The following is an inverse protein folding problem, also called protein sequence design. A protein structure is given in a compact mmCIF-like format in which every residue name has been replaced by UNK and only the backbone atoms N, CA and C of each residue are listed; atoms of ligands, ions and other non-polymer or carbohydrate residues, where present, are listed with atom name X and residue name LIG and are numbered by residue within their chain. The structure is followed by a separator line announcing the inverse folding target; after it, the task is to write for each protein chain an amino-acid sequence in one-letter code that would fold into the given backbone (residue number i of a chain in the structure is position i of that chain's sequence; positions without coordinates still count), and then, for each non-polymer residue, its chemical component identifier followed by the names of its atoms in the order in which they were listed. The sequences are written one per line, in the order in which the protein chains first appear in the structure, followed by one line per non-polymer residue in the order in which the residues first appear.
data_IF_121769910142
#
_entry.id   IF_121769910142
#
_cell.length_a   1.000
_cell.length_b   1.000
_cell.length_c   1.000
_cell.angle_alpha   90.00
_cell.angle_beta   90.00
_cell.angle_gamma   90.00
#
_symmetry.space_group_name_H-M   'P 1'
#
loop_
_entity.id
_entity.type
_entity.pdbx_description
1 polymer ?
#
# COMPACT_ATOMS: atom_id res chain seq x y z
N UNK A 1 4.30 14.73 -20.96
CA UNK A 1 3.96 15.31 -22.48
C UNK A 1 2.80 14.66 -22.79
N UNK A 2 1.76 14.60 -23.72
CA UNK A 2 1.03 13.87 -24.44
C UNK A 2 2.32 12.47 -24.98
N UNK A 3 3.20 12.53 -25.86
CA UNK A 3 3.74 11.50 -25.78
C UNK A 3 4.53 10.65 -25.26
N UNK A 4 4.78 10.81 -24.01
CA UNK A 4 5.18 10.70 -22.72
C UNK A 4 4.27 9.70 -22.09
N UNK A 5 2.91 10.11 -22.36
CA UNK A 5 1.37 9.41 -21.68
C UNK A 5 1.29 8.13 -22.58
N UNK A 6 1.46 8.50 -24.51
CA UNK A 6 0.99 7.57 -24.99
C UNK A 6 2.14 6.25 -25.10
N UNK A 7 3.39 6.79 -24.88
CA UNK A 7 4.53 6.09 -24.97
C UNK A 7 4.30 5.15 -23.46
N UNK A 8 4.10 5.52 -22.54
CA UNK A 8 3.49 4.58 -21.50
C UNK A 8 2.60 3.95 -21.26
N UNK A 9 1.78 4.12 -22.27
CA UNK A 9 0.73 3.17 -22.56
C UNK A 9 1.38 2.07 -23.48
N UNK A 10 1.77 2.12 -24.43
CA UNK A 10 2.03 1.33 -25.51
C UNK A 10 3.53 0.49 -24.81
N UNK A 11 3.96 0.79 -24.10
CA UNK A 11 4.93 0.05 -23.48
C UNK A 11 4.68 -0.52 -22.20
N UNK A 12 3.15 -0.40 -21.19
CA UNK A 12 2.75 -1.10 -20.18
C UNK A 12 1.73 -1.75 -20.29
N UNK A 13 1.48 -1.16 -21.27
CA UNK A 13 -0.51 -1.84 -21.07
C UNK A 13 -0.44 -3.08 -22.69
N UNK A 14 0.53 -3.26 -23.15
CA UNK A 14 0.77 -4.88 -23.83
C UNK A 14 0.12 -5.97 -22.93
N UNK A 15 -0.69 -6.63 -23.85
CA UNK A 15 -0.52 -8.09 -23.16
C UNK A 15 0.18 -8.72 -22.48
N UNK A 16 1.43 -8.80 -22.98
CA UNK A 16 2.32 -9.73 -22.82
C UNK A 16 2.94 -9.37 -21.37
N UNK A 17 3.14 -8.00 -20.84
CA UNK A 17 2.79 -7.42 -19.67
C UNK A 17 1.44 -7.64 -18.60
N UNK A 18 0.44 -7.67 -19.06
CA UNK A 18 -0.66 -7.87 -18.59
C UNK A 18 -0.73 -9.67 -17.55
N UNK A 19 -1.66 -9.14 -16.16
CA UNK A 19 -2.27 -10.39 -15.84
C UNK A 19 -3.20 -10.20 -15.63
N UNK A 20 -3.77 -11.43 -16.33
CA UNK A 20 -5.41 -11.32 -16.21
C UNK A 20 -5.82 -12.76 -15.13
N UNK A 21 -6.59 -12.47 -14.22
CA UNK A 21 -7.24 -13.38 -13.09
C UNK A 21 -8.75 -13.02 -13.35
N UNK A 22 -9.38 -14.60 -13.33
CA UNK A 22 -10.57 -15.17 -13.78
C UNK A 22 -11.08 -15.78 -12.58
N UNK A 23 -12.22 -15.65 -11.59
CA UNK A 23 -12.89 -16.09 -10.69
C UNK A 23 -14.35 -16.32 -10.49
N UNK A 24 -14.55 -17.40 -10.02
CA UNK A 24 -16.20 -17.88 -10.02
C UNK A 24 -15.89 -19.03 -10.80
N UNK A 25 -17.81 -19.35 -10.44
CA UNK A 25 -18.20 -20.68 -11.19
C UNK A 25 -18.59 -20.36 -12.95
N UNK A 26 -17.42 -20.00 -13.45
CA UNK A 26 -16.93 -19.31 -15.11
C UNK A 26 -16.39 -20.56 -15.65
N UNK A 27 -16.80 -21.13 -16.76
CA UNK A 27 -16.20 -21.98 -17.28
C UNK A 27 -14.76 -21.41 -18.17
N UNK A 28 -13.74 -22.06 -17.69
CA UNK A 28 -12.24 -21.58 -18.03
C UNK A 28 -12.12 -21.60 -19.95
N UNK A 29 -12.48 -22.44 -20.48
CA UNK A 29 -12.20 -22.37 -21.98
C UNK A 29 -12.86 -21.69 -22.52
N UNK A 30 -14.53 -21.56 -22.13
CA UNK A 30 -15.13 -19.91 -22.68
C UNK A 30 -14.23 -18.76 -22.63
N UNK A 31 -14.13 -18.64 -21.31
CA UNK A 31 -13.46 -17.44 -20.79
C UNK A 31 -12.23 -16.98 -21.81
N UNK A 32 -11.62 -17.83 -21.81
CA UNK A 32 -9.73 -18.07 -21.86
C UNK A 32 -10.22 -18.14 -24.03
N UNK A 33 -11.27 -18.62 -24.42
CA UNK A 33 -11.82 -18.26 -25.95
C UNK A 33 -12.36 -17.21 -25.98
N UNK A 34 -12.92 -16.44 -24.93
CA UNK A 34 -13.53 -15.08 -25.35
C UNK A 34 -12.30 -13.94 -25.42
N UNK A 35 -11.19 -14.42 -24.63
CA UNK A 35 -9.94 -13.51 -24.40
C UNK A 35 -9.24 -13.33 -25.97
N UNK A 36 -9.10 -14.95 -26.32
CA UNK A 36 -8.29 -14.87 -27.78
C UNK A 36 -8.99 -14.17 -28.96
N UNK A 37 -10.24 -14.55 -28.85
CA UNK A 37 -10.94 -13.86 -29.74
C UNK A 37 -10.92 -12.42 -29.92
N UNK A 38 -11.52 -11.70 -28.32
CA UNK A 38 -11.78 -10.27 -28.37
C UNK A 38 -10.43 -9.60 -28.44
N UNK A 39 -9.53 -10.17 -27.76
CA UNK A 39 -8.46 -9.63 -27.19
C UNK A 39 -7.23 -9.58 -28.09
N UNK A 40 -6.48 -10.90 -27.40
CA UNK A 40 -4.96 -11.59 -27.14
C UNK A 40 -5.04 -11.70 -28.61
N UNK A 41 -5.82 -12.04 -29.62
CA UNK A 41 -5.33 -12.20 -30.93
C UNK A 41 -4.82 -11.13 -32.00
N UNK A 42 -5.68 -9.97 -31.28
CA UNK A 42 -4.84 -8.48 -31.76
C UNK A 42 -3.49 -7.81 -31.61
N UNK A 43 -2.65 -8.64 -31.19
CA UNK A 43 -1.68 -8.22 -30.14
C UNK A 43 -0.21 -9.25 -30.79
N UNK A 44 0.75 -8.88 -31.00
CA UNK A 44 1.93 -10.13 -31.36
C UNK A 44 2.83 -9.61 -30.01
N UNK A 45 3.36 -10.81 -30.15
CA UNK A 45 4.22 -11.32 -28.59
C UNK A 45 5.26 -9.86 -28.67
N UNK A 46 4.42 -9.30 -27.31
CA UNK A 46 5.11 -8.14 -26.39
C UNK A 46 6.78 -8.30 -26.41
N UNK A 47 7.32 -7.16 -25.25
CA UNK A 47 8.14 -7.13 -24.84
C UNK A 47 7.93 -7.39 -23.25
N UNK A 48 9.09 -7.74 -22.36
CA UNK A 48 9.09 -8.20 -21.07
C UNK A 48 9.11 -6.99 -20.90
N UNK A 49 8.47 -6.38 -19.64
CA UNK A 49 8.82 -5.33 -18.89
C UNK A 49 10.11 -5.82 -17.68
N UNK A 50 10.84 -4.76 -17.60
CA UNK A 50 11.96 -5.51 -16.56
C UNK A 50 11.14 -5.37 -15.08
N UNK A 51 11.56 -6.40 -14.54
CA UNK A 51 11.33 -6.58 -13.26
C UNK A 51 12.07 -5.25 -12.17
N UNK A 52 10.82 -4.73 -11.28
CA UNK A 52 10.95 -4.14 -10.31
C UNK A 52 12.42 -4.34 -9.19
N UNK A 53 13.85 -3.52 -9.54
CA UNK A 53 15.02 -3.92 -8.61
C UNK A 53 14.73 -4.03 -7.35
N UNK A 54 15.28 -4.95 -6.59
CA UNK A 54 15.45 -4.67 -5.25
C UNK A 54 16.26 -3.26 -4.43
N UNK A 55 15.76 -2.79 -3.69
CA UNK A 55 16.47 -1.42 -3.31
C UNK A 55 17.87 -1.91 -2.27
N UNK A 56 18.53 -1.21 -2.31
CA UNK A 56 20.42 -1.14 -2.00
C UNK A 56 20.30 -0.99 -0.05
N UNK A 57 20.69 -1.99 0.17
CA UNK A 57 20.83 -1.77 1.84
C UNK A 57 21.49 -0.77 2.17
N UNK A 58 21.12 0.07 3.25
CA UNK A 58 21.94 1.13 3.90
C UNK A 58 22.51 0.67 5.19
N UNK A 59 23.79 1.29 5.50
CA UNK A 59 24.65 0.79 6.36
C UNK A 59 24.59 1.93 7.39
N UNK A 60 23.53 2.45 7.78
CA UNK A 60 22.98 3.52 8.79
C UNK A 60 21.67 4.30 8.69
N UNK A 61 21.12 4.24 9.49
CA UNK A 61 19.75 4.94 9.82
C UNK A 61 20.19 6.56 8.71
N UNK A 62 18.69 6.77 8.35
CA UNK A 62 18.66 7.92 7.74
C UNK A 62 17.77 9.13 8.51
N UNK A 63 17.55 10.55 8.24
CA UNK A 63 16.60 11.00 9.11
C UNK A 63 16.11 11.99 7.87
N UNK A 64 15.15 12.52 8.26
CA UNK A 64 14.20 13.39 6.98
C UNK A 64 13.03 14.10 8.01
N UNK A 65 13.19 15.62 7.67
CA UNK A 65 11.87 16.58 8.47
C UNK A 65 11.50 17.09 7.54
N UNK A 66 10.20 17.19 7.22
CA UNK A 66 9.54 17.45 6.05
C UNK A 66 8.07 18.46 6.74
N UNK A 67 8.45 19.77 5.88
CA UNK A 67 7.59 20.44 6.45
C UNK A 67 6.58 20.87 5.95
N UNK A 68 5.18 20.93 6.26
CA UNK A 68 3.78 20.30 5.62
C UNK A 68 3.05 22.29 5.66
N UNK A 69 2.02 22.55 4.85
CA UNK A 69 0.91 23.69 5.49
C UNK A 69 0.22 23.42 7.17
N UNK A 70 0.29 24.13 7.97
CA UNK A 70 -0.74 24.01 8.97
C UNK A 70 -0.21 24.71 9.78
N UNK A 71 -1.57 24.87 11.10
CA UNK A 71 -0.91 26.35 11.93
C UNK A 71 0.03 25.93 12.56
N UNK A 72 1.09 26.80 13.02
CA UNK A 72 2.01 26.96 13.73
C UNK A 72 1.52 27.27 15.35
N UNK A 73 0.43 27.16 15.80
CA UNK A 73 0.15 27.49 17.05
C UNK A 73 -0.99 26.37 17.87
N UNK A 74 -1.20 25.21 16.84
CA UNK A 74 -1.34 24.00 17.32
C UNK A 74 -0.08 23.53 18.04
N UNK A 75 0.09 23.58 19.22
CA UNK A 75 1.22 22.43 19.84
C UNK A 75 0.65 21.15 19.87
N UNK A 76 1.52 20.50 19.71
CA UNK A 76 1.07 19.25 19.49
C UNK A 76 0.56 18.96 17.94
N UNK A 77 1.55 19.51 17.12
CA UNK A 77 0.87 19.19 15.32
C UNK A 77 1.75 18.56 14.65
N UNK A 78 3.21 18.10 15.31
CA UNK A 78 3.75 17.15 14.18
C UNK A 78 3.58 15.88 14.28
N UNK A 79 4.18 14.91 13.78
CA UNK A 79 4.23 13.47 13.68
C UNK A 79 5.84 13.12 13.27
N UNK A 80 6.26 12.20 14.30
CA UNK A 80 7.19 11.56 14.43
C UNK A 80 7.19 9.89 13.97
N UNK A 81 7.99 8.94 12.64
CA UNK A 81 7.83 7.86 12.74
C UNK A 81 9.09 7.51 12.19
N UNK A 82 9.59 5.93 12.47
CA UNK A 82 10.79 5.36 12.35
C UNK A 82 9.85 4.29 11.26
N UNK A 83 10.86 3.92 10.52
CA UNK A 83 10.38 3.12 9.05
C UNK A 83 11.26 2.22 8.72
N UNK A 84 11.27 0.82 8.75
CA UNK A 84 12.07 -0.14 8.47
C UNK A 84 11.83 -0.84 7.36
N UNK A 85 13.05 -0.91 6.09
CA UNK A 85 12.89 -1.75 4.86
C UNK A 85 13.33 -3.39 5.37
N UNK A 86 12.40 -4.12 4.95
CA UNK A 86 12.37 -5.45 5.77
C UNK A 86 12.89 -6.56 4.42
N UNK A 87 11.95 -7.35 4.15
CA UNK A 87 12.52 -8.35 3.68
C UNK A 87 11.41 -8.36 1.40
N UNK A 88 11.98 -9.16 0.55
CA UNK A 88 10.92 -9.14 0.22
C UNK A 88 9.52 -9.90 0.12
N UNK A 89 8.48 -9.00 -0.64
CA UNK A 89 7.07 -9.39 0.05
C UNK A 89 6.91 -10.75 -0.52
N UNK A 90 7.81 -11.97 -1.03
CA UNK A 90 7.42 -13.09 -1.68
C UNK A 90 7.87 -13.79 -1.03
N UNK A 91 8.54 -13.53 0.33
CA UNK A 91 9.09 -14.53 1.72
C UNK A 91 8.07 -14.81 2.39
N UNK A 92 6.62 -15.77 2.06
CA UNK A 92 5.33 -15.84 2.73
C UNK A 92 5.96 -15.91 3.94
N UNK A 93 6.60 -16.65 4.97
CA UNK A 93 7.15 -17.29 5.96
C UNK A 93 7.50 -16.27 6.65
N UNK A 94 8.37 -14.97 6.24
CA UNK A 94 9.17 -14.07 7.03
C UNK A 94 7.34 -13.08 7.15
N UNK A 95 7.24 -13.21 5.79
CA UNK A 95 5.82 -11.95 5.95
C UNK A 95 4.96 -11.75 6.83
N UNK A 96 4.07 -13.39 6.70
CA UNK A 96 3.78 -13.69 8.01
C UNK A 96 3.42 -13.71 8.91
N UNK A 97 4.72 -13.96 9.33
CA UNK A 97 5.49 -13.99 10.74
C UNK A 97 5.00 -12.32 11.46
N UNK A 98 6.05 -11.19 10.55
CA UNK A 98 6.36 -9.96 10.72
C UNK A 98 4.37 -9.41 10.59
N UNK A 99 3.57 -9.73 10.28
CA UNK A 99 2.03 -9.44 10.28
C UNK A 99 1.68 -9.85 11.37
N UNK A 100 1.90 -11.39 12.08
CA UNK A 100 1.34 -11.37 13.18
C UNK A 100 1.94 -10.83 14.37
N UNK A 101 3.22 -10.14 13.89
CA UNK A 101 4.08 -9.87 15.34
C UNK A 101 3.68 -8.26 14.94
N UNK A 102 3.21 -7.69 13.83
CA UNK A 102 2.56 -6.38 13.48
C UNK A 102 1.60 -6.08 14.68
N UNK A 103 0.55 -7.17 14.52
CA UNK A 103 -1.02 -7.31 15.05
C UNK A 103 -0.60 -7.64 16.53
N UNK A 104 0.42 -7.95 17.00
CA UNK A 104 0.47 -8.47 18.44
C UNK A 104 1.13 -7.13 19.07
N UNK A 105 2.36 -6.01 17.99
CA UNK A 105 2.48 -4.85 18.96
C UNK A 105 1.94 -3.89 18.76
N UNK A 106 0.60 -3.88 17.83
CA UNK A 106 0.13 -2.41 17.65
C UNK A 106 -1.56 -2.94 17.40
N UNK A 107 -2.01 -4.00 17.13
CA UNK A 107 -3.30 -4.37 16.71
C UNK A 107 -4.41 -4.02 17.65
N UNK A 108 -4.15 -4.09 19.02
CA UNK A 108 -5.39 -3.52 19.55
C UNK A 108 -4.48 -2.52 21.10
N UNK A 109 -6.09 -1.67 21.49
CA UNK A 109 -5.04 -1.16 22.55
C UNK A 109 -4.99 -1.75 23.41
N UNK A 110 -4.45 -3.10 23.68
CA UNK A 110 -3.46 -3.61 25.18
C UNK A 110 -2.43 -4.39 24.03
N UNK A 111 -2.04 -4.05 23.59
CA UNK A 111 -0.88 -4.20 22.55
C UNK A 111 0.11 -3.50 23.14
N UNK A 112 1.50 -4.46 23.41
CA UNK A 112 2.65 -4.14 24.14
C UNK A 112 3.00 -2.50 23.84
N UNK A 113 3.36 -2.52 22.57
CA UNK A 113 4.20 -1.23 22.04
C UNK A 113 3.62 0.06 21.71
N UNK A 114 1.87 -0.24 21.23
CA UNK A 114 1.17 0.86 21.26
C UNK A 114 1.15 1.38 22.98
N UNK A 115 0.88 0.40 23.61
CA UNK A 115 0.76 0.84 25.17
C UNK A 115 1.98 2.01 25.40
N UNK A 116 3.16 1.16 25.32
CA UNK A 116 4.45 1.85 26.10
C UNK A 116 4.53 3.35 24.77
N UNK A 117 4.28 3.49 23.95
CA UNK A 117 4.26 4.86 23.19
C UNK A 117 3.39 5.44 23.98
N UNK A 118 2.24 5.72 23.86
CA UNK A 118 0.89 6.33 24.70
C UNK A 118 1.07 6.47 25.88
N UNK A 119 1.68 5.68 26.46
CA UNK A 119 1.86 5.66 27.90
C UNK A 119 3.35 6.77 28.68
N UNK A 120 4.09 7.24 27.28
CA UNK A 120 5.00 7.53 27.18
C UNK A 120 4.78 9.56 27.59
N UNK A 121 3.63 9.67 26.74
CA UNK A 121 2.80 10.97 26.86
C UNK A 121 3.95 11.79 25.87
N UNK A 122 4.42 11.58 24.85
CA UNK A 122 5.33 12.13 23.95
C UNK A 122 4.31 12.56 22.77
N UNK A 123 3.14 11.73 22.52
CA UNK A 123 2.30 12.10 21.48
C UNK A 123 0.64 11.62 21.54
N UNK A 124 -0.59 12.53 21.01
CA UNK A 124 -1.37 12.21 21.51
C UNK A 124 -1.97 10.74 20.85
N UNK A 125 -1.96 9.87 19.93
CA UNK A 125 -1.96 8.89 19.08
C UNK A 125 -0.95 8.05 18.41
N UNK A 126 -1.19 6.99 17.95
CA UNK A 126 0.18 6.45 16.74
C UNK A 126 -0.40 7.25 15.70
N UNK A 127 0.56 7.05 14.74
CA UNK A 127 0.56 7.79 13.04
C UNK A 127 -0.24 6.84 12.89
N UNK A 128 -0.90 7.23 11.75
CA UNK A 128 -1.53 6.47 10.15
C UNK A 128 -0.96 5.71 9.93
N UNK A 129 0.30 5.94 9.35
CA UNK A 129 1.35 4.86 9.03
C UNK A 129 1.77 3.70 9.62
N UNK A 130 1.31 3.89 11.19
CA UNK A 130 2.00 2.99 11.95
C UNK A 130 1.07 1.18 11.68
N UNK A 131 2.58 0.47 11.04
CA UNK A 131 1.20 -0.80 11.25
C UNK A 131 2.83 -1.37 10.29
N UNK A 132 1.95 -2.68 9.27
CA UNK A 132 3.22 -3.92 8.47
C UNK A 132 2.16 -3.58 7.06
N UNK A 133 3.44 -2.60 6.12
CA UNK A 133 3.01 -2.72 4.66
C UNK A 133 3.69 -4.02 3.82
N UNK A 134 2.94 -4.63 3.04
CA UNK A 134 3.35 -6.15 2.25
C UNK A 134 3.07 -6.19 1.05
N UNK A 135 2.53 -4.88 0.23
CA UNK A 135 1.70 -4.77 -0.92
C UNK A 135 3.08 -4.37 -2.39
N UNK A 136 3.93 -3.90 -1.51
CA UNK A 136 5.00 -3.38 -2.64
C UNK A 136 6.56 -4.20 -2.51
N UNK A 137 7.33 -4.23 -3.49
CA UNK A 137 8.26 -5.15 -3.33
C UNK A 137 9.15 -6.26 -2.57
N UNK A 138 9.52 -5.17 -1.66
CA UNK A 138 10.02 -5.15 -0.29
C UNK A 138 9.28 -4.45 0.82
N UNK A 139 9.12 -4.90 1.81
CA UNK A 139 8.00 -4.79 2.67
C UNK A 139 8.61 -3.86 4.19
N UNK A 140 7.75 -2.87 4.77
CA UNK A 140 8.00 -1.74 5.66
C UNK A 140 7.30 -2.13 6.81
N UNK A 141 8.28 -2.08 8.13
CA UNK A 141 7.31 -1.76 9.41
C UNK A 141 7.48 -0.69 9.67
N UNK A 142 6.64 0.17 10.30
CA UNK A 142 6.65 1.45 10.17
C UNK A 142 6.04 1.76 11.97
N UNK A 143 6.21 2.69 12.65
CA UNK A 143 5.62 2.88 14.16
C UNK A 143 5.99 4.28 14.42
N UNK A 144 5.16 4.82 14.83
CA UNK A 144 5.54 6.64 15.57
C UNK A 144 4.31 7.19 15.72
N UNK A 145 4.64 8.53 16.56
CA UNK A 145 3.37 8.90 17.22
C UNK A 145 3.00 10.29 16.45
N UNK A 146 2.02 10.45 16.38
CA UNK A 146 1.37 12.06 15.72
C UNK A 146 0.96 12.65 16.83
N UNK A 147 0.53 13.97 16.96
CA UNK A 147 0.42 14.93 17.90
C UNK A 147 1.61 14.74 18.80
N UNK A 148 2.83 15.04 18.13
CA UNK A 148 4.02 15.31 18.59
C UNK A 148 4.01 17.07 19.21
N UNK A 149 5.24 17.08 20.14
CA UNK A 149 6.16 18.76 19.95
C UNK A 149 6.91 18.47 18.68
N UNK A 150 7.08 19.57 18.26
CA UNK A 150 8.32 20.20 16.64
C UNK A 150 9.22 19.33 17.20
N UNK A 151 10.14 19.24 18.00
CA UNK A 151 11.29 18.80 18.28
C UNK A 151 11.49 17.08 18.65
N UNK A 152 10.14 16.72 19.36
CA UNK A 152 10.27 15.49 19.67
C UNK A 152 10.88 14.28 19.20
N UNK A 153 11.25 14.40 18.05
CA UNK A 153 12.34 13.60 17.30
C UNK A 153 12.83 12.75 17.93
N UNK A 154 14.21 13.30 18.31
CA UNK A 154 14.98 11.90 19.12
C UNK A 154 14.14 11.69 20.75
N UNK A 155 13.25 12.38 21.21
CA UNK A 155 12.66 11.34 22.41
C UNK A 155 12.05 9.99 21.81
N UNK A 156 10.89 10.55 20.58
CA UNK A 156 10.41 9.34 20.30
C UNK A 156 10.71 8.82 19.64
N UNK A 157 12.30 8.74 18.83
CA UNK A 157 13.31 7.64 18.55
C UNK A 157 13.73 6.58 19.50
N UNK A 158 13.80 7.31 20.38
CA UNK A 158 14.71 6.71 21.89
C UNK A 158 13.16 5.48 22.66
N UNK A 159 12.41 6.55 22.83
CA UNK A 159 10.85 6.03 23.33
C UNK A 159 10.58 4.68 22.51
N UNK A 160 10.43 4.56 21.24
CA UNK A 160 10.54 3.33 20.46
C UNK A 160 11.59 2.52 20.74
N UNK A 161 12.92 2.58 20.60
CA UNK A 161 13.86 1.91 20.86
C UNK A 161 13.97 1.03 22.06
N UNK A 162 13.52 1.92 22.87
CA UNK A 162 13.38 1.26 24.72
C UNK A 162 12.15 0.52 24.46
N UNK A 163 11.42 0.73 24.34
CA UNK A 163 10.03 -0.32 23.94
C UNK A 163 10.26 -1.29 23.87
N UNK A 164 10.83 -1.00 22.32
CA UNK A 164 11.60 -2.58 21.66
C UNK A 164 12.14 -3.33 22.26
N UNK A 165 13.08 -2.54 22.73
CA UNK A 165 14.44 -3.65 23.70
C UNK A 165 13.55 -4.03 25.04
N UNK A 166 12.79 -3.60 25.96
CA UNK A 166 11.80 -3.85 27.06
C UNK A 166 10.94 -4.91 26.58
N UNK A 167 10.36 -5.10 25.41
CA UNK A 167 9.28 -6.31 24.37
C UNK A 167 10.17 -7.39 24.67
N UNK A 168 11.32 -7.09 24.06
CA UNK A 168 12.73 -8.39 24.28
C UNK A 168 13.27 -9.11 25.61
N UNK A 169 13.22 -7.91 26.20
CA UNK A 169 13.49 -8.31 27.64
C UNK A 169 12.60 -9.18 28.35
N UNK A 170 11.25 -8.22 28.78
CA UNK A 170 10.53 -9.26 29.41
C UNK A 170 9.63 -10.31 28.64
N UNK A 171 9.86 -10.38 27.26
CA UNK A 171 9.35 -11.63 26.17
C UNK A 171 7.83 -11.50 25.89
N UNK A 172 6.72 -11.90 25.02
CA UNK A 172 6.08 -11.38 24.43
C UNK A 172 4.86 -12.44 25.19
N UNK A 173 3.55 -11.98 26.08
CA UNK A 173 2.70 -12.82 26.84
C UNK A 173 2.07 -14.01 26.33
N UNK A 174 2.16 -15.06 26.63
CA UNK A 174 1.75 -15.87 26.11
C UNK A 174 -0.25 -16.41 25.62
N UNK A 175 -0.56 -15.77 26.14
CA UNK A 175 -2.59 -15.65 25.77
C UNK A 175 -2.73 -14.95 24.88
N UNK A 176 -1.50 -13.71 24.80
CA UNK A 176 -1.62 -12.80 23.54
C UNK A 176 -1.13 -13.21 22.29
N UNK A 177 -0.35 -14.18 22.03
CA UNK A 177 0.17 -14.50 21.37
C UNK A 177 -0.49 -15.51 20.51
N UNK A 178 -1.41 -16.33 21.53
CA UNK A 178 -2.67 -17.10 20.87
C UNK A 178 -3.80 -17.15 20.84
N UNK A 179 -3.78 -15.86 20.97
CA UNK A 179 -5.04 -14.99 20.90
C UNK A 179 -5.12 -14.51 19.46
N UNK A 180 -3.94 -14.21 19.28
CA UNK A 180 -3.54 -13.66 17.46
C UNK A 180 -3.43 -14.32 16.83
N UNK A 181 -2.96 -15.60 17.11
CA UNK A 181 -2.84 -16.62 15.87
C UNK A 181 -4.70 -17.40 16.46
N UNK A 182 -5.39 -17.22 17.22
CA UNK A 182 -6.80 -17.84 16.46
C UNK A 182 -7.47 -17.05 15.75
N UNK A 183 -7.11 -15.43 16.01
CA UNK A 183 -7.33 -14.46 15.43
C UNK A 183 -7.36 -14.69 13.98
N UNK A 184 -6.29 -14.69 13.24
CA UNK A 184 -5.53 -15.35 11.70
C UNK A 184 -6.20 -16.00 11.35
N UNK A 185 -6.34 -17.28 12.14
CA UNK A 185 -7.05 -18.48 11.82
C UNK A 185 -8.33 -18.36 11.22
N UNK A 186 -9.03 -17.91 12.13
CA UNK A 186 -10.52 -17.24 11.37
C UNK A 186 -10.50 -16.84 10.61
N UNK A 187 -9.51 -15.70 10.69
CA UNK A 187 -9.66 -14.36 9.25
C UNK A 187 -9.13 -15.60 8.09
N UNK A 188 -8.22 -16.68 7.91
CA UNK A 188 -7.75 -17.08 6.92
C UNK A 188 -9.15 -18.36 6.36
N UNK A 189 -10.08 -18.62 7.44
CA UNK A 189 -11.23 -19.90 7.33
C UNK A 189 -12.49 -18.86 6.94
N UNK A 190 -12.51 -17.99 7.28
CA UNK A 190 -13.62 -16.77 6.88
C UNK A 190 -13.61 -15.93 5.59
N UNK A 191 -12.36 -16.62 4.51
CA UNK A 191 -12.51 -15.58 3.27
C UNK A 191 -13.74 -15.69 2.48
N UNK A 192 -14.92 -16.84 2.85
CA UNK A 192 -16.24 -16.62 2.26
C UNK A 192 -17.32 -15.49 2.76
N UNK A 193 -17.67 -15.12 4.42
CA UNK A 193 -18.38 -14.07 4.48
C UNK A 193 -18.74 -12.38 3.89
N UNK A 194 -17.91 -12.18 3.42
CA UNK A 194 -17.61 -11.20 2.61
C UNK A 194 -18.24 -11.08 0.79
N UNK A 195 -18.63 -10.25 0.70
CA UNK A 195 -19.26 -10.16 -1.07
C UNK A 195 -18.19 -10.16 -2.13
N UNK A 196 -16.89 -10.25 -1.54
CA UNK A 196 -15.53 -9.98 -2.53
C UNK A 196 -14.90 -10.90 -2.66
N UNK A 197 -14.81 -12.45 -2.46
CA UNK A 197 -13.74 -13.35 -2.04
C UNK A 197 -13.15 -13.36 -3.09
N UNK A 198 -13.13 -13.29 -4.72
CA UNK A 198 -12.36 -12.90 -5.58
C UNK A 198 -11.36 -12.05 -6.04
N UNK A 199 -11.57 -10.72 -5.22
CA UNK A 199 -11.18 -9.78 -4.78
C UNK A 199 -9.93 -9.71 -4.02
N UNK A 200 -10.19 -10.49 -3.22
CA UNK A 200 -9.43 -10.71 -1.90
C UNK A 200 -7.96 -11.91 -2.14
N UNK A 201 -8.45 -12.67 -2.95
CA UNK A 201 -7.59 -13.86 -3.69
C UNK A 201 -7.19 -12.92 -5.15
N UNK A 202 -7.49 -12.49 -5.81
CA UNK A 202 -6.72 -11.62 -6.74
C UNK A 202 -5.33 -10.95 -6.63
N UNK A 203 -5.84 -10.21 -5.11
CA UNK A 203 -5.06 -9.30 -4.45
C UNK A 203 -3.94 -10.11 -4.15
N UNK A 204 -3.81 -11.06 -2.91
CA UNK A 204 -2.91 -12.17 -2.90
C UNK A 204 -2.05 -12.71 -3.64
N UNK A 205 -2.37 -13.31 -5.06
CA UNK A 205 -2.05 -13.45 -6.20
C UNK A 205 -1.22 -12.35 -6.53
N UNK A 206 -1.71 -11.34 -6.22
CA UNK A 206 -0.71 -10.21 -7.07
C UNK A 206 0.52 -9.81 -6.21
N UNK A 207 -0.02 -9.48 -5.22
CA UNK A 207 1.47 -9.72 -4.32
C UNK A 207 3.16 -10.25 -4.62
N UNK A 208 2.56 -11.37 -4.83
CA UNK A 208 4.02 -12.29 -5.79
C UNK A 208 3.87 -12.10 -7.21
N UNK A 209 3.04 -12.25 -7.96
CA UNK A 209 2.43 -12.29 -9.41
C UNK A 209 3.23 -10.91 -10.11
N UNK A 210 3.22 -9.85 -9.22
CA UNK A 210 3.85 -8.65 -9.60
C UNK A 210 5.20 -8.81 -9.40
N UNK A 211 5.53 -9.46 -8.60
CA UNK A 211 7.16 -9.30 -8.11
C UNK A 211 7.82 -10.76 -8.08
N UNK A 212 7.60 -11.53 -9.73
CA UNK A 212 8.04 -12.43 -10.26
C UNK A 212 8.08 -13.91 -9.71
N UNK A 213 7.19 -13.93 -8.51
CA UNK A 213 6.74 -15.29 -7.75
C UNK A 213 5.64 -15.49 -8.33
N UNK A 214 5.38 -17.00 -8.49
CA UNK A 214 4.29 -17.39 -9.29
C UNK A 214 2.93 -17.29 -8.12
N UNK A 215 1.90 -17.45 -9.16
CA UNK A 215 0.59 -16.32 -7.95
C UNK A 215 0.37 -17.37 -6.97
N UNK A 216 0.27 -18.70 -7.23
CA UNK A 216 -0.10 -20.07 -6.19
C UNK A 216 0.92 -19.41 -5.24
N UNK A 217 2.10 -19.39 -5.12
CA UNK A 217 3.12 -19.56 -4.16
C UNK A 217 2.64 -18.61 -2.70
N UNK A 218 1.85 -17.04 -3.22
CA UNK A 218 0.82 -16.56 -2.20
C UNK A 218 -0.15 -16.63 -1.97
N UNK A 219 -1.07 -17.17 -2.79
CA UNK A 219 -2.24 -17.84 -2.45
C UNK A 219 -2.38 -18.72 -1.42
N UNK A 220 -1.50 -19.86 -1.37
CA UNK A 220 -1.21 -21.05 -0.94
C UNK A 220 -0.95 -20.47 0.58
N UNK A 221 -1.87 -19.83 1.07
CA UNK A 221 -1.12 -19.19 2.75
C UNK A 221 -1.48 -20.13 4.11
N UNK A 222 -2.13 -20.94 4.02
CA UNK A 222 -2.75 -22.07 5.00
C UNK A 222 -1.47 -22.83 5.53
N UNK A 223 -0.69 -23.32 4.40
CA UNK A 223 0.49 -24.56 4.84
C UNK A 223 1.60 -23.42 5.17
N UNK A 224 1.74 -21.83 5.18
CA UNK A 224 2.52 -20.99 5.42
C UNK A 224 2.32 -21.00 7.19
N UNK A 225 1.24 -20.62 7.21
CA UNK A 225 0.26 -20.29 8.84
C UNK A 225 0.66 -21.49 9.56
N UNK A 226 0.70 -22.54 9.42
CA UNK A 226 1.18 -23.96 10.35
C UNK A 226 2.21 -23.82 10.53
N UNK A 227 3.15 -23.81 9.50
CA UNK A 227 4.56 -23.73 9.56
C UNK A 227 5.22 -22.07 10.74
N UNK A 228 4.15 -21.39 10.64
CA UNK A 228 4.80 -20.15 11.59
C UNK A 228 4.38 -20.39 12.88
N UNK A 229 3.12 -20.97 13.04
CA UNK A 229 2.71 -21.43 13.77
C UNK A 229 3.26 -21.97 14.61
N UNK A 230 3.39 -23.27 14.19
CA UNK A 230 4.53 -24.62 15.14
C UNK A 230 6.01 -24.04 15.09
N UNK A 231 6.52 -22.13 14.42
CA UNK A 231 7.34 -22.15 14.86
C UNK A 231 7.75 -21.49 16.15
N UNK A 232 6.13 -20.77 16.80
CA UNK A 232 6.01 -19.75 17.47
C UNK A 232 5.83 -20.76 18.70
N UNK A 233 4.86 -21.67 18.71
CA UNK A 233 4.59 -22.95 19.29
C UNK A 233 6.19 -23.70 20.13
N UNK A 234 6.75 -23.94 19.31
CA UNK A 234 8.33 -24.43 19.42
C UNK A 234 9.66 -23.33 20.04
N UNK A 235 9.51 -22.53 19.81
CA UNK A 235 10.30 -21.23 20.24
C UNK A 235 9.75 -20.21 20.48
N UNK A 236 9.85 -19.90 21.84
CA UNK A 236 8.85 -18.91 22.34
C UNK A 236 9.54 -17.23 21.93
N UNK A 237 11.06 -17.17 21.99
CA UNK A 237 11.74 -16.43 20.99
C UNK A 237 12.03 -15.89 20.12
N UNK A 238 11.07 -16.67 19.22
CA UNK A 238 10.58 -16.36 17.64
C UNK A 238 10.89 -14.81 17.22
N UNK A 239 9.81 -15.05 17.98
CA UNK A 239 8.96 -13.14 17.30
C UNK A 239 10.06 -12.21 17.90
N UNK A 240 10.34 -12.54 19.19
CA UNK A 240 11.17 -11.20 19.67
C UNK A 240 12.76 -11.16 18.92
N UNK A 241 13.35 -12.60 18.67
CA UNK A 241 14.38 -12.38 17.71
C UNK A 241 13.89 -11.60 16.05
N UNK A 242 12.56 -11.30 15.59
CA UNK A 242 12.45 -10.83 14.39
C UNK A 242 12.10 -9.50 14.98
N UNK A 243 11.92 -8.95 15.75
CA UNK A 243 11.73 -7.71 16.69
C UNK A 243 13.73 -7.18 16.61
N UNK A 244 14.68 -8.16 17.47
CA UNK A 244 16.04 -8.10 17.23
C UNK A 244 16.56 -7.82 16.03
N UNK A 245 16.29 -8.54 15.21
CA UNK A 245 16.88 -8.96 13.81
C UNK A 245 16.56 -7.94 12.69
N UNK A 246 15.32 -6.91 12.60
CA UNK A 246 14.57 -6.44 11.06
C UNK A 246 14.44 -5.17 11.87
N UNK A 247 14.19 -5.06 13.29
CA UNK A 247 14.20 -3.61 13.55
C UNK A 247 15.32 -2.91 14.78
N UNK A 248 15.69 -3.42 15.23
CA UNK A 248 17.00 -3.15 16.49
C UNK A 248 18.18 -3.16 15.58
N UNK A 249 18.48 -4.33 15.20
CA UNK A 249 19.80 -4.49 14.31
C UNK A 249 19.77 -3.98 12.79
N UNK A 250 18.49 -3.53 12.21
CA UNK A 250 18.29 -3.13 10.83
C UNK A 250 18.87 -1.55 10.57
N UNK A 251 19.81 -1.32 10.04
CA UNK A 251 20.20 -0.06 9.59
C UNK A 251 19.73 0.62 8.21
N UNK A 252 18.94 -0.21 8.18
CA UNK A 252 17.87 0.61 6.99
C UNK A 252 16.95 0.80 7.54
N UNK A 253 16.87 1.89 8.34
CA UNK A 253 16.00 2.68 8.96
C UNK A 253 15.77 4.11 8.61
N UNK A 254 14.43 5.07 8.36
CA UNK A 254 14.38 6.05 8.35
C UNK A 254 13.56 6.71 9.13
N UNK A 255 13.34 7.71 9.71
CA UNK A 255 13.43 8.59 10.93
C UNK A 255 12.45 9.58 9.90
N UNK A 256 11.06 10.16 10.23
CA UNK A 256 10.86 10.82 9.24
C UNK A 256 9.81 11.89 10.40
N UNK A 257 10.09 13.27 10.12
CA UNK A 257 9.46 14.15 10.98
C UNK A 257 8.75 15.15 10.35
N UNK A 258 7.54 14.87 10.70
CA UNK A 258 6.43 16.03 9.52
C UNK A 258 6.02 17.02 10.65
N UNK A 259 6.20 18.06 10.34
CA UNK A 259 6.06 19.23 10.50
C UNK A 259 5.19 20.67 10.58
N UNK A 260 4.19 20.86 10.82
CA UNK A 260 2.90 22.10 10.49
C UNK A 260 4.13 23.00 10.24
N UNK A 261 3.68 24.05 9.35
CA UNK A 261 4.55 25.65 9.09
C UNK A 261 3.80 26.24 8.42
N UNK A 262 3.68 27.07 8.99
CA UNK A 262 2.33 28.23 8.40
C UNK A 262 2.61 28.99 7.32
N UNK A 263 3.93 29.10 6.79
CA UNK A 263 4.76 30.00 5.30
C UNK A 263 4.30 28.75 4.61
N UNK A 264 4.43 27.79 5.11
CA UNK A 264 4.94 26.46 3.83
C UNK A 264 3.73 26.73 2.84
N UNK A 265 2.22 27.02 3.17
CA UNK A 265 1.46 27.49 2.01
C UNK A 265 1.74 28.08 1.18
N UNK A 266 2.12 29.23 1.17
CA UNK A 266 2.82 30.79 0.70
C UNK A 266 4.08 30.69 -0.31
N UNK A 267 4.87 29.95 0.37
CA UNK A 267 6.16 28.62 -0.08
C UNK A 267 5.74 28.34 -1.44
N UNK A 268 4.93 27.50 -1.26
CA UNK A 268 4.36 26.37 -2.15
C UNK A 268 3.95 27.52 -3.54
N UNK A 269 2.65 28.64 -2.80
CA UNK A 269 2.16 29.44 -4.32
C UNK A 269 3.17 30.12 -4.87
N UNK A 270 4.15 30.68 -4.31
CA UNK A 270 4.70 31.65 -4.86
C UNK A 270 5.94 30.82 -5.32
N UNK A 271 5.83 29.81 -5.34
CA UNK A 271 7.26 28.42 -5.94
C UNK A 271 6.27 28.24 -7.41
N UNK A 272 5.17 27.97 -7.38
CA UNK A 272 4.04 27.40 -8.44
C UNK A 272 3.72 28.90 -9.07
N UNK A 273 3.72 29.85 -8.70
CA UNK A 273 3.23 31.06 -9.48
C UNK A 273 4.66 31.62 -10.51
N UNK A 274 5.98 31.68 -9.72
CA UNK A 274 7.29 31.55 -10.37
C UNK A 274 7.40 30.59 -11.15
N UNK A 275 6.98 29.36 -11.71
CA UNK A 275 7.41 28.64 -12.47
C UNK A 275 6.26 29.01 -13.09
N UNK A 276 4.67 29.38 -13.19
CA UNK A 276 3.91 29.23 -14.04
C UNK A 276 4.40 30.75 -14.74
N UNK A 277 4.95 32.06 -13.93
CA UNK A 277 5.49 33.23 -14.75
C UNK A 277 6.61 32.82 -15.63
N UNK A 278 7.47 31.80 -15.44
CA UNK A 278 8.55 31.47 -16.31
C UNK A 278 8.24 30.50 -17.34
N UNK A 279 6.79 30.12 -17.54
CA UNK A 279 6.29 29.08 -18.73
C UNK A 279 5.86 30.00 -19.68
N UNK A 280 5.07 31.33 -19.00
CA UNK A 280 4.27 32.31 -19.79
C UNK A 280 4.92 33.30 -20.43
N UNK A 281 6.39 33.43 -19.82
CA UNK A 281 7.99 33.94 -20.46
C UNK A 281 8.03 33.31 -21.44
N UNK A 282 7.90 32.19 -21.72
CA UNK A 282 8.91 31.30 -22.76
C UNK A 282 7.80 30.99 -23.54
N UNK A 283 6.29 31.67 -23.54
CA UNK A 283 4.92 31.65 -24.72
C UNK A 283 5.35 32.24 -25.57
N UNK A 284 5.46 32.18 -26.61
CA UNK A 284 4.99 32.98 -28.06
C UNK A 284 4.08 33.59 -28.07
N UNK A 285 3.32 34.64 -28.80
CA UNK A 285 2.04 35.11 -29.03
C UNK A 285 1.30 33.46 -30.19
N UNK A 286 2.07 32.55 -30.83
CA UNK A 286 1.02 31.84 -31.20
C UNK A 286 0.42 30.56 -30.40
N UNK A 287 1.48 30.66 -29.42
CA UNK A 287 1.49 29.53 -27.83
C UNK A 287 0.21 29.76 -27.35
N UNK A 288 0.13 31.25 -26.93
CA UNK A 288 -0.94 31.28 -26.61
C UNK A 288 -2.60 31.69 -27.03
N UNK A 289 -2.42 32.24 -28.40
CA UNK A 289 -3.67 31.70 -28.89
C UNK A 289 -3.78 30.05 -29.03
N UNK A 290 -2.97 29.15 -29.40
CA UNK A 290 -3.30 27.87 -29.33
C UNK A 290 -3.69 27.57 -27.81
N UNK A 291 -3.04 27.91 -26.51
CA UNK A 291 -3.88 27.31 -25.45
C UNK A 291 -5.34 28.00 -25.18
N UNK A 292 -5.80 29.33 -25.53
CA UNK A 292 -6.75 29.84 -25.70
C UNK A 292 -7.85 28.90 -26.61
N UNK A 293 -7.33 28.22 -27.70
CA UNK A 293 -8.11 27.46 -28.19
C UNK A 293 -8.43 26.02 -27.59
N UNK A 294 -7.30 25.67 -27.68
CA UNK A 294 -7.46 24.37 -26.99
C UNK A 294 -8.35 24.23 -25.54
N UNK A 295 -8.48 25.23 -24.93
CA UNK A 295 -9.78 25.24 -23.18
C UNK A 295 -11.02 25.12 -24.01
N UNK A 296 -11.49 26.44 -25.42
CA UNK A 296 -12.43 26.03 -25.84
C UNK A 296 -13.05 24.75 -26.44
N UNK A 297 -12.00 24.41 -27.33
CA UNK A 297 -12.10 22.93 -27.64
C UNK A 297 -12.02 22.10 -26.73
N UNK A 298 -11.44 21.75 -25.63
CA UNK A 298 -11.92 21.26 -24.55
C UNK A 298 -13.59 21.40 -23.93
N UNK A 299 -13.63 22.59 -23.75
CA UNK A 299 -14.92 22.65 -22.91
C UNK A 299 -15.73 22.23 -23.83
N UNK A 300 -15.82 22.56 -25.16
CA UNK A 300 -16.74 22.46 -26.18
C UNK A 300 -16.93 20.85 -25.89
N UNK A 301 -15.54 20.26 -25.97
CA UNK A 301 -16.10 18.75 -26.06
C UNK A 301 -16.79 17.81 -24.81
N UNK A 302 -16.10 18.55 -23.55
CA UNK A 302 -16.99 18.01 -22.21
C UNK A 302 -18.57 18.21 -22.01
N UNK A 303 -18.61 19.64 -23.27
CA UNK A 303 -19.94 19.72 -22.49
C UNK A 303 -21.05 18.84 -24.03
N UNK A 304 -20.49 18.47 -25.15
CA UNK A 304 -21.01 17.67 -25.96
C UNK A 304 -21.90 16.38 -25.29
N UNK A 305 -23.13 16.65 -25.44
CA UNK A 305 -23.23 14.75 -24.88
C UNK A 305 -23.18 13.37 -26.31
N UNK A 306 -22.93 12.50 -25.40
CA UNK A 306 -22.93 11.46 -26.81
C UNK A 306 -23.60 11.44 -27.90
N UNK A 307 -23.79 10.89 -28.67
CA UNK A 307 -24.34 10.53 -29.81
C UNK A 307 -25.22 9.41 -29.29
N UNK A 308 -26.53 9.41 -29.72
CA UNK A 308 -27.77 8.06 -29.74
C UNK A 308 -26.44 6.57 -30.17
N UNK A 309 -26.00 6.75 -31.34
CA UNK A 309 -25.06 5.78 -31.63
C UNK A 309 -24.45 4.84 -30.95
N UNK A 310 -23.36 6.20 -30.12
CA UNK A 310 -22.26 5.71 -29.43
C UNK A 310 -23.09 5.11 -28.28
N UNK A 311 -23.83 5.44 -27.60
CA UNK A 311 -24.92 5.12 -26.18
C UNK A 311 -25.19 3.65 -26.43
N UNK A 312 -25.71 3.78 -28.21
CA UNK A 312 -26.41 2.40 -28.52
C UNK A 312 -24.88 1.24 -28.48
N UNK A 313 -24.15 1.31 -28.50
CA UNK A 313 -23.31 0.60 -29.23
C UNK A 313 -22.08 -0.04 -27.63
N UNK A 314 -23.08 0.45 -26.63
CA UNK A 314 -22.04 -0.15 -25.74
C UNK A 314 -23.21 -1.19 -25.04
N UNK A 315 -22.77 -2.57 -24.85
CA UNK A 315 -23.39 -3.76 -24.33
C UNK A 315 -23.89 -2.96 -23.12
N UNK A 316 -25.48 -3.90 -22.75
CA UNK A 316 -26.46 -3.65 -22.24
C UNK A 316 -27.37 -5.29 -22.10
N UNK A 317 -27.36 -5.39 -20.78
CA UNK A 317 -28.48 -6.71 -20.10
C UNK A 317 -29.65 -6.37 -21.03
N UNK A 318 -30.34 -7.47 -20.87
CA UNK A 318 -31.95 -7.05 -21.59
C UNK A 318 -32.76 -7.00 -19.82
N UNK A 319 -33.82 -7.17 -20.00
CA UNK A 319 -35.33 -6.88 -18.51
C UNK A 319 -34.95 -7.99 -18.17
N UNK A 320 -35.30 -9.06 -19.35
CA UNK A 320 -35.40 -10.36 -18.94
C UNK A 320 -34.06 -11.16 -18.36
N UNK A 321 -32.70 -10.55 -18.30
CA UNK A 321 -31.70 -11.35 -17.59
C UNK A 321 -31.61 -11.24 -16.20
N UNK A 322 -32.35 -9.78 -15.50
CA UNK A 322 -32.46 -9.68 -14.23
C UNK A 322 -33.67 -11.28 -13.32
N UNK A 323 -33.40 -11.59 -12.85
CA UNK A 323 -34.03 -12.87 -11.99
C UNK A 323 -35.40 -11.69 -11.37
N UNK A 324 -36.96 -12.62 -11.27
CA UNK A 324 -37.37 -12.23 -11.27
C UNK A 324 -38.35 -12.76 -9.82
N UNK A 325 -37.45 -13.51 -9.34
CA UNK A 325 -37.49 -14.06 -7.46
C UNK A 325 -36.50 -13.31 -6.76
N UNK A 326 -37.26 -12.76 -5.65
CA UNK A 326 -36.16 -12.34 -4.80
C UNK A 326 -35.84 -13.35 -3.72
N UNK A 327 -34.21 -13.13 -3.57
CA UNK A 327 -33.91 -14.48 -2.71
C UNK A 327 -33.98 -14.30 -1.37
N UNK A 328 -34.82 -14.37 -0.83
CA UNK A 328 -34.77 -14.29 0.91
C UNK A 328 -33.10 -15.45 1.39
N UNK A 329 -32.61 -15.14 1.85
CA UNK A 329 -31.17 -15.23 2.79
C UNK A 329 -31.68 -15.66 4.20
N UNK A 330 -32.24 -16.79 4.69
CA UNK A 330 -32.67 -17.71 5.89
C UNK A 330 -31.07 -17.81 6.67
#
# INVERSE_FOLDING_TARGET
TYDEFVAFHREHYHPGNARIFLYGNIPAPEQLAFLQEHFLSRFEKGTLVPAIPMQPRWQAPRRLVQRVPGEEEAANSASVTLNWLLFPAVDMEKCLSMEILSEILLGTDGSPLQRLLLESGLGEDLSGSSGYESEIKETVFSVGLRGTAADAEQEVEKCVEDALKKIIADGLEADLVEGTLRRFEFRLRELGSGGNVGLHLMRRAYQGWMHGAAPWDTLAIADVFKRVRDRISKDSSFLTGFIQEYLLDNPHRLTVSIVPDAAKADEDMASMAQRIAQIEESLTEADRQRIIQDEKDLHAFQQAPDSAEAEASLPKLCREDVPRGIRRIN
#
